data_IF_468659011778
#
_entry.id   IF_468659011778
#
_cell.length_a   1.000
_cell.length_b   1.000
_cell.length_c   1.000
_cell.angle_alpha   90.00
_cell.angle_beta   90.00
_cell.angle_gamma   90.00
#
_symmetry.space_group_name_H-M   'P 1'
#
loop_
_entity.id
_entity.type
_entity.pdbx_description
1 polymer ?
#
# COMPACT_ATOMS: atom_id res chain seq x y z
N UNK A 1 3.78 -1.70 6.10
CA UNK A 1 3.31 -0.58 5.05
C UNK A 1 4.50 -0.69 3.60
N UNK A 2 3.77 -0.81 2.71
CA UNK A 2 4.76 -0.99 1.05
C UNK A 2 5.22 0.15 0.82
N UNK A 3 4.65 1.30 1.39
CA UNK A 3 5.29 2.84 0.58
C UNK A 3 6.91 3.17 1.61
N UNK A 4 6.34 3.00 3.16
CA UNK A 4 7.86 3.20 3.95
C UNK A 4 8.61 1.92 3.58
N UNK A 5 8.16 0.64 3.57
CA UNK A 5 9.41 -0.26 2.80
C UNK A 5 10.20 0.50 1.54
N UNK A 6 9.14 0.63 0.63
CA UNK A 6 10.13 1.28 -0.73
C UNK A 6 10.94 2.42 -0.32
N UNK A 7 10.76 3.20 0.44
CA UNK A 7 10.78 4.49 0.19
C UNK A 7 12.07 4.21 1.84
N UNK A 8 12.58 3.15 1.96
CA UNK A 8 13.22 2.96 3.22
C UNK A 8 13.23 4.13 4.92
N UNK A 9 11.55 4.53 5.03
CA UNK A 9 11.05 5.06 6.38
C UNK A 9 11.63 4.08 7.40
N UNK A 10 11.56 4.47 8.37
CA UNK A 10 11.82 3.88 9.43
C UNK A 10 10.17 3.95 10.42
N UNK A 11 9.31 4.71 10.28
CA UNK A 11 8.08 3.89 10.85
C UNK A 11 7.25 4.66 9.71
N UNK A 12 5.60 3.92 9.85
CA UNK A 12 4.78 4.28 9.21
C UNK A 12 4.61 6.12 9.37
N UNK A 13 4.42 6.58 10.48
CA UNK A 13 4.29 8.12 10.57
C UNK A 13 5.06 8.63 9.39
N UNK A 14 6.66 8.54 9.23
CA UNK A 14 7.50 9.16 8.95
C UNK A 14 7.09 8.82 7.20
N UNK A 15 6.54 7.74 7.06
CA UNK A 15 6.28 7.31 5.43
C UNK A 15 4.96 8.35 5.09
N UNK A 16 3.98 8.65 5.61
CA UNK A 16 2.45 9.35 6.26
C UNK A 16 3.39 11.08 5.92
N UNK A 17 4.01 11.47 6.01
CA UNK A 17 4.62 12.76 6.39
C UNK A 17 5.36 13.03 5.51
N UNK A 18 6.11 11.94 4.98
CA UNK A 18 7.75 12.30 3.78
C UNK A 18 6.80 12.14 2.43
N UNK A 19 6.12 10.64 2.34
CA UNK A 19 5.44 10.58 0.70
C UNK A 19 3.85 10.54 1.22
N UNK A 20 3.25 11.96 1.64
CA UNK A 20 1.83 11.54 1.48
C UNK A 20 1.40 11.58 0.61
N UNK A 21 1.62 12.25 -0.65
CA UNK A 21 0.59 12.22 -2.09
C UNK A 21 1.21 10.80 -2.63
N UNK A 22 2.18 9.59 -2.11
CA UNK A 22 2.08 8.64 -3.06
C UNK A 22 1.09 7.75 -1.70
N UNK A 23 1.25 7.70 -0.85
CA UNK A 23 0.14 7.01 0.38
C UNK A 23 -0.90 7.52 -0.04
N UNK A 24 -1.31 8.63 -0.04
CA UNK A 24 -2.83 9.04 -1.15
C UNK A 24 -3.33 8.21 -2.09
N UNK A 25 -2.24 8.44 -3.36
CA UNK A 25 -2.71 7.39 -4.59
C UNK A 25 -2.94 6.30 -4.56
N UNK A 26 -1.68 5.33 -3.39
CA UNK A 26 -1.83 3.78 -3.49
C UNK A 26 -3.42 3.96 -2.70
N UNK A 27 -4.13 4.53 -2.01
CA UNK A 27 -5.16 4.03 -1.25
C UNK A 27 -5.90 4.18 -2.38
N UNK A 28 -6.16 5.64 -2.58
CA UNK A 28 -7.05 5.71 -4.14
C UNK A 28 -6.81 4.19 -4.92
N UNK A 29 -6.03 4.45 -5.87
CA UNK A 29 -5.92 3.10 -6.33
C UNK A 29 -6.37 1.95 -5.82
N UNK A 30 -5.97 1.47 -4.46
CA UNK A 30 -6.10 0.62 -4.03
C UNK A 30 -8.08 0.58 -3.67
N UNK A 31 -8.34 1.16 -3.25
CA UNK A 31 -10.09 1.37 -3.30
C UNK A 31 -10.97 1.29 -4.18
N UNK A 32 -10.25 1.74 -5.32
CA UNK A 32 -10.59 1.99 -6.61
C UNK A 32 -10.95 1.03 -7.55
N UNK A 33 -9.57 -0.40 -6.83
CA UNK A 33 -9.47 -1.34 -7.68
C UNK A 33 -10.58 -2.46 -6.95
N UNK A 34 -10.39 -2.12 -5.36
CA UNK A 34 -11.85 -3.17 -4.91
C UNK A 34 -13.26 -2.94 -5.34
N UNK A 35 -13.51 -1.10 -5.47
CA UNK A 35 -14.98 -0.68 -5.51
C UNK A 35 -14.97 -1.68 -7.54
N UNK A 36 -14.18 -1.41 -7.89
CA UNK A 36 -14.21 -2.09 -9.49
C UNK A 36 -14.75 -3.84 -9.34
N UNK A 37 -13.38 -4.45 -8.48
CA UNK A 37 -13.46 -5.46 -8.96
C UNK A 37 -14.54 -6.60 -8.00
N UNK A 38 -15.33 -5.78 -6.60
CA UNK A 38 -16.64 -6.44 -5.64
C UNK A 38 -17.76 -5.62 -5.73
N UNK A 39 -17.92 -4.60 -7.07
CA UNK A 39 -19.09 -3.56 -7.42
C UNK A 39 -19.66 -3.12 -5.86
N UNK A 40 -18.74 -2.60 -5.12
CA UNK A 40 -18.27 -1.88 -3.58
C UNK A 40 -18.35 -0.57 -3.68
N UNK A 41 -19.66 0.32 -3.09
CA UNK A 41 -19.29 1.57 -2.81
C UNK A 41 -18.69 2.03 -1.72
N UNK A 42 -17.71 2.91 -1.90
CA UNK A 42 -17.40 3.46 -0.58
C UNK A 42 -17.72 4.81 -0.47
N UNK A 43 -18.08 4.93 1.31
CA UNK A 43 -18.54 6.66 1.49
C UNK A 43 -17.21 7.59 1.50
N UNK A 44 -17.74 8.63 1.01
CA UNK A 44 -17.40 9.79 1.34
C UNK A 44 -16.28 10.30 2.26
N UNK A 45 -14.99 10.51 1.73
CA UNK A 45 -13.91 10.79 3.25
C UNK A 45 -12.90 9.02 3.36
N UNK A 46 -13.41 8.48 2.87
CA UNK A 46 -12.40 6.92 2.91
C UNK A 46 -11.52 6.98 3.05
N UNK A 47 -10.92 7.85 1.47
CA UNK A 47 -9.21 7.70 1.47
C UNK A 47 -8.48 8.46 2.56
N UNK A 48 -9.44 9.29 2.67
CA UNK A 48 -8.47 10.55 3.80
C UNK A 48 -9.07 9.86 4.81
N UNK A 49 -9.89 8.79 5.45
CA UNK A 49 -9.87 8.34 7.04
C UNK A 49 -8.39 7.22 6.64
N UNK A 50 -7.87 6.43 5.90
CA UNK A 50 -7.66 5.25 5.44
C UNK A 50 -5.98 6.00 5.68
N UNK A 51 -5.72 7.36 4.82
CA UNK A 51 -4.24 8.37 4.80
C UNK A 51 -3.97 8.51 6.61
N UNK A 52 -5.30 9.33 6.97
CA UNK A 52 -5.25 9.90 8.40
C UNK A 52 -4.64 8.68 9.49
N UNK A 53 -5.04 7.26 8.81
CA UNK A 53 -4.79 6.56 9.80
C UNK A 53 -3.21 6.16 10.15
N UNK A 54 -2.38 6.64 9.50
CA UNK A 54 -0.19 6.59 9.62
C UNK A 54 -0.51 7.38 10.48
N UNK A 55 -1.06 8.41 11.05
CA UNK A 55 -1.04 9.13 12.41
C UNK A 55 -1.31 8.79 13.61
N UNK A 56 -1.94 7.88 13.33
CA UNK A 56 -2.51 6.69 14.38
C UNK A 56 -1.68 5.47 15.24
N UNK A 57 -0.99 4.63 13.96
CA UNK A 57 -0.08 3.98 14.27
C UNK A 57 1.50 4.43 13.90
N UNK A 58 1.73 5.58 13.90
CA UNK A 58 3.04 6.32 13.95
C UNK A 58 4.18 6.16 13.61
N UNK A 59 4.46 5.21 15.07
CA UNK A 59 5.71 4.71 15.72
C UNK A 59 5.72 3.23 15.02
N UNK A 60 5.11 2.44 13.86
CA UNK A 60 5.03 1.35 13.94
C UNK A 60 6.15 1.22 12.78
N UNK A 61 6.73 -0.02 12.64
CA UNK A 61 7.66 -0.06 11.84
C UNK A 61 7.23 -0.10 10.38
N UNK A 62 7.96 0.06 9.37
CA UNK A 62 7.35 -0.10 7.70
C UNK A 62 7.84 -2.01 7.81
N UNK A 63 6.95 -2.82 7.10
CA UNK A 63 7.29 -3.50 6.46
C UNK A 63 6.14 -4.17 5.60
N UNK A 64 6.54 -5.29 4.69
CA UNK A 64 5.42 -6.37 3.79
C UNK A 64 4.88 -7.35 4.38
N UNK A 65 4.20 -7.29 5.45
CA UNK A 65 3.54 -8.62 6.84
C UNK A 65 2.57 -9.30 5.58
N UNK A 66 2.55 -10.79 5.96
CA UNK A 66 1.35 -11.58 5.96
C UNK A 66 0.72 -11.31 4.22
N UNK A 67 1.75 -11.21 3.06
CA UNK A 67 1.31 -10.79 1.70
C UNK A 67 0.40 -11.72 1.55
N UNK A 68 0.61 -13.33 1.41
CA UNK A 68 -0.93 -13.68 1.21
C UNK A 68 -2.25 -13.44 1.71
N UNK A 69 -2.25 -12.44 2.20
CA UNK A 69 -3.45 -12.37 3.33
C UNK A 69 -4.05 -10.63 3.26
N UNK A 70 -3.14 -9.90 2.68
CA UNK A 70 -2.79 -8.69 2.65
C UNK A 70 -2.91 -8.11 1.24
N UNK A 71 -1.72 -7.94 0.42
CA UNK A 71 -0.64 -7.31 -0.33
C UNK A 71 -1.41 -8.32 -1.51
N UNK A 72 -1.46 -9.61 -1.93
CA UNK A 72 -1.70 -10.57 -2.53
C UNK A 72 -2.96 -10.49 -3.36
N UNK A 73 -3.69 -10.49 -2.55
CA UNK A 73 -5.29 -9.87 -2.94
C UNK A 73 -5.28 -8.73 -4.65
N UNK A 74 -4.63 -7.26 -4.30
CA UNK A 74 -3.68 -6.57 -5.16
C UNK A 74 -3.10 -6.48 -6.09
N UNK A 75 -2.23 -7.64 -5.75
CA UNK A 75 -0.94 -7.98 -6.92
C UNK A 75 -2.00 -9.27 -7.50
N UNK A 76 -2.81 -9.95 -7.44
CA UNK A 76 -3.33 -10.59 -8.32
C UNK A 76 -4.31 -10.30 -8.84
N UNK A 77 -5.11 -8.91 -8.57
CA UNK A 77 -5.79 -8.04 -9.44
C UNK A 77 -4.98 -7.34 -10.99
N UNK A 78 -3.69 -7.52 -10.83
CA UNK A 78 -2.86 -7.85 -11.94
C UNK A 78 -2.32 -5.74 -12.13
N UNK A 79 -1.24 -5.79 -13.14
CA UNK A 79 -0.60 -4.47 -12.85
C UNK A 79 -1.63 -3.19 -13.50
N UNK A 80 -3.14 -4.09 -14.35
CA UNK A 80 -3.32 -2.45 -14.74
C UNK A 80 -4.38 -2.20 -13.92
N UNK A 81 -5.04 -3.04 -12.83
CA UNK A 81 -6.03 -2.34 -11.66
C UNK A 81 -4.94 -1.59 -10.64
N UNK A 82 -3.78 -2.50 -10.49
CA UNK A 82 -2.82 -1.73 -9.26
C UNK A 82 -1.38 -1.76 -9.93
N UNK A 83 -1.44 -0.34 -10.79
CA UNK A 83 0.23 -0.45 -11.29
C UNK A 83 0.75 0.25 -10.31
N UNK A 84 0.61 1.20 -9.59
CA UNK A 84 1.92 1.96 -8.29
C UNK A 84 2.06 0.77 -7.26
N UNK A 85 1.01 0.22 -6.65
CA UNK A 85 1.49 -0.86 -6.05
C UNK A 85 2.12 -2.01 -6.40
N UNK A 86 1.38 -2.39 -7.16
CA UNK A 86 2.44 -3.67 -7.83
C UNK A 86 3.63 -3.23 -8.46
N UNK A 87 3.92 -2.10 -8.87
CA UNK A 87 5.41 -1.80 -9.23
C UNK A 87 6.16 -1.55 -7.81
N UNK A 88 5.55 -0.60 -6.86
CA UNK A 88 6.32 -0.73 -6.04
C UNK A 88 6.72 -2.09 -4.93
N UNK A 89 5.91 -2.91 -4.79
CA UNK A 89 6.00 -4.33 -4.47
C UNK A 89 7.20 -5.11 -5.67
N UNK A 90 7.38 -4.75 -6.64
CA UNK A 90 8.14 -5.23 -7.47
C UNK A 90 9.65 -5.06 -7.31
N UNK A 91 9.39 -3.33 -7.08
CA UNK A 91 10.90 -2.69 -6.43
C UNK A 91 11.41 -2.79 -5.58
N UNK A 92 10.62 -3.56 -4.38
CA UNK A 92 11.00 -4.42 -2.85
C UNK A 92 11.64 -5.64 -3.12
N UNK A 93 10.86 -6.27 -3.94
CA UNK A 93 11.43 -7.38 -4.16
C UNK A 93 12.94 -8.14 -4.72
N UNK A 94 13.08 -6.80 -5.74
CA UNK A 94 14.67 -6.59 -6.70
C UNK A 94 15.67 -6.43 -5.99
N UNK A 95 14.69 -5.29 -5.12
CA UNK A 95 16.06 -4.85 -4.08
C UNK A 95 15.92 -5.54 -2.75
N UNK A 96 15.57 -6.36 -2.85
CA UNK A 96 15.72 -7.43 -1.36
C UNK A 96 15.33 -6.90 -0.05
N UNK A 97 13.99 -5.75 -0.51
CA UNK A 97 13.44 -5.41 1.19
C UNK A 97 12.08 -6.03 1.58
N UNK A 98 11.70 -7.51 0.85
CA UNK A 98 11.14 -8.30 1.62
C UNK A 98 11.43 -9.85 1.32
N UNK A 99 11.27 -10.23 2.27
CA UNK A 99 11.55 -11.53 2.94
C UNK A 99 10.74 -12.89 2.22
N UNK A 100 10.49 -12.92 0.82
CA UNK A 100 10.54 -13.60 0.32
C UNK A 100 9.50 -13.27 -1.42
N UNK A 101 9.83 -14.42 -2.10
CA UNK A 101 9.44 -13.96 -3.52
C UNK A 101 7.80 -13.94 -4.04
N UNK A 102 7.83 -12.97 -5.30
CA UNK A 102 6.66 -13.13 -6.16
C UNK A 102 6.15 -14.31 -6.40
N UNK A 103 4.78 -14.19 -6.49
CA UNK A 103 4.72 -15.78 -7.54
C UNK A 103 4.60 -14.87 -8.94
#
# INVERSE_FOLDING_TARGET
MLVGTAKDCKSVGQAGSDHTQLVQDIISELVSAVSAKEGIAFSSGTIERLAAYTDVVTDFPCGVKEFEWRNKYFYDLGDDACPTHNGLLKECAEKGKIGFELP
#
